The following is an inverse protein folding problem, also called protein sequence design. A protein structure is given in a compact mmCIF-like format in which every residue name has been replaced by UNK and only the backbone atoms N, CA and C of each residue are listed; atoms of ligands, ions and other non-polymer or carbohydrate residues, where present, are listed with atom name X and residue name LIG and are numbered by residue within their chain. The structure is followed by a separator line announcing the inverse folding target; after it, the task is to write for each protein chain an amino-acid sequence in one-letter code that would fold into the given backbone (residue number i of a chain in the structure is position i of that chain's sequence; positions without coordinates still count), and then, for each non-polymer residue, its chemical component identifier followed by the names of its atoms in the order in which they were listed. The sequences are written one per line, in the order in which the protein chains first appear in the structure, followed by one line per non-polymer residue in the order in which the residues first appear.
data_IF_178400718146
#
_entry.id   IF_178400718146
#
_cell.length_a   1.000
_cell.length_b   1.000
_cell.length_c   1.000
_cell.angle_alpha   90.00
_cell.angle_beta   90.00
_cell.angle_gamma   90.00
#
_symmetry.space_group_name_H-M   'P 1'
#
loop_
_entity.id
_entity.type
_entity.pdbx_description
1 polymer ?
#
# COMPACT_ATOMS: atom_id res chain seq x y z
N UNK A 1 -24.53 3.06 -5.15
CA UNK A 1 -22.70 2.71 -5.70
C UNK A 1 -22.15 3.28 -4.91
N UNK A 2 -22.08 2.51 -3.53
CA UNK A 2 -20.95 2.86 -2.82
C UNK A 2 -19.51 2.42 -3.15
N UNK A 3 -18.86 3.98 -3.69
CA UNK A 3 -17.55 4.39 -3.67
C UNK A 3 -16.34 4.31 -2.99
N UNK A 4 -16.52 4.14 -1.33
CA UNK A 4 -16.23 4.63 -0.37
C UNK A 4 -15.40 3.77 0.64
N UNK A 5 -16.23 2.43 0.78
CA UNK A 5 -15.80 1.34 1.84
C UNK A 5 -14.52 0.52 1.61
N UNK A 6 -13.19 1.19 1.18
CA UNK A 6 -11.64 0.53 1.17
C UNK A 6 -10.76 1.54 1.47
N UNK A 7 -11.38 2.46 2.28
CA UNK A 7 -10.22 3.35 2.36
C UNK A 7 -9.87 2.89 4.12
N UNK A 8 -9.42 2.00 3.86
CA UNK A 8 -8.39 1.09 5.03
C UNK A 8 -9.43 -0.16 5.96
N UNK A 9 -9.14 -0.93 5.21
CA UNK A 9 -9.41 -2.55 5.76
C UNK A 9 -8.74 -2.19 7.55
N UNK A 10 -9.39 -2.17 8.35
CA UNK A 10 -8.13 -1.86 9.86
C UNK A 10 -7.69 -3.69 10.07
N UNK A 11 -7.77 -4.42 8.84
CA UNK A 11 -7.33 -5.58 9.13
C UNK A 11 -6.04 -5.72 7.75
N UNK A 12 -5.88 -4.73 7.60
CA UNK A 12 -4.91 -4.56 6.73
C UNK A 12 -3.57 -4.43 7.21
N UNK A 13 -2.07 -4.64 6.65
CA UNK A 13 -0.89 -4.97 7.08
C UNK A 13 -0.63 -3.17 7.55
N UNK A 14 -0.82 -2.43 6.42
CA UNK A 14 -0.58 -1.03 6.70
C UNK A 14 -1.27 -0.45 8.02
N UNK A 15 -2.57 -1.02 8.20
CA UNK A 15 -3.36 -0.60 9.26
C UNK A 15 -2.40 -0.77 10.88
N UNK A 16 -2.09 -2.34 10.77
CA UNK A 16 -1.91 -3.47 11.68
C UNK A 16 -0.43 -2.35 11.91
N UNK A 17 0.70 -2.30 10.86
CA UNK A 17 2.12 -1.74 11.26
C UNK A 17 1.71 -0.50 11.62
N UNK A 18 0.93 0.41 10.83
CA UNK A 18 0.54 1.85 11.85
C UNK A 18 0.36 1.68 13.36
N UNK A 19 -0.65 1.25 13.73
CA UNK A 19 -0.92 0.55 14.98
C UNK A 19 0.01 0.65 15.93
N UNK A 20 1.11 -0.26 15.56
CA UNK A 20 2.46 -0.54 16.42
C UNK A 20 3.20 0.85 16.53
N UNK A 21 3.38 1.45 15.35
CA UNK A 21 4.43 2.81 15.30
C UNK A 21 3.39 3.79 15.99
N UNK A 22 2.70 4.00 16.37
CA UNK A 22 1.95 4.92 17.29
C UNK A 22 1.97 4.34 18.47
N UNK A 23 1.51 3.02 19.26
CA UNK A 23 1.73 2.08 20.11
C UNK A 23 3.07 2.33 20.76
N UNK A 24 3.89 2.49 19.57
CA UNK A 24 5.20 2.59 20.17
C UNK A 24 5.79 3.76 20.00
N UNK A 25 4.73 5.37 20.05
CA UNK A 25 5.04 6.33 19.95
C UNK A 25 6.51 6.61 18.96
N UNK A 26 6.41 5.37 18.10
CA UNK A 26 7.81 5.93 16.76
C UNK A 26 6.82 7.25 15.95
N UNK A 27 8.32 7.79 15.35
CA UNK A 27 8.02 8.67 14.52
C UNK A 27 8.03 8.13 13.07
N UNK A 28 7.13 8.52 11.72
CA UNK A 28 7.27 7.37 10.27
C UNK A 28 6.64 8.86 9.35
N UNK A 29 8.02 9.63 9.54
CA UNK A 29 8.00 10.31 8.03
C UNK A 29 8.74 9.34 6.81
N UNK A 30 8.28 10.22 6.01
CA UNK A 30 8.77 9.71 4.43
C UNK A 30 9.89 9.00 4.51
N UNK A 31 11.13 9.66 5.02
CA UNK A 31 12.54 8.88 5.35
C UNK A 31 12.29 8.73 6.33
N UNK A 32 12.02 8.06 7.48
CA UNK A 32 11.61 7.21 8.33
C UNK A 32 12.05 5.70 7.93
N UNK A 33 12.44 4.96 8.33
CA UNK A 33 12.39 3.26 7.92
C UNK A 33 11.17 2.71 8.90
N UNK A 34 10.52 2.10 8.75
CA UNK A 34 9.22 1.26 9.51
C UNK A 34 9.71 -0.75 9.42
N UNK A 35 10.89 -1.00 9.03
CA UNK A 35 11.17 -2.45 8.86
C UNK A 35 10.67 -3.10 10.29
N UNK A 36 11.58 -1.88 11.83
CA UNK A 36 11.61 -2.73 13.04
C UNK A 36 10.22 -3.46 13.39
N UNK A 37 8.77 -2.68 12.80
CA UNK A 37 7.71 -2.78 13.14
C UNK A 37 6.83 -3.65 11.92
N UNK A 38 7.27 -4.32 11.08
CA UNK A 38 7.25 -5.34 10.27
C UNK A 38 7.32 -7.30 10.37
N UNK A 39 6.16 -7.53 10.60
CA UNK A 39 6.11 -8.90 10.93
C UNK A 39 6.52 -9.86 9.87
N UNK A 40 6.59 -10.93 10.07
CA UNK A 40 6.40 -11.88 9.10
C UNK A 40 5.18 -12.32 8.66
N UNK A 41 4.94 -12.22 7.41
CA UNK A 41 4.31 -12.44 6.56
C UNK A 41 3.77 -10.64 5.87
N UNK A 42 3.59 -9.97 6.68
CA UNK A 42 3.17 -8.62 6.73
C UNK A 42 4.20 -8.01 5.46
N UNK A 43 5.06 -8.40 4.90
CA UNK A 43 5.86 -7.31 3.95
C UNK A 43 5.29 -7.50 2.69
N UNK A 44 4.99 -8.98 2.70
CA UNK A 44 4.27 -9.34 1.19
C UNK A 44 2.57 -8.44 1.16
N UNK A 45 2.24 -8.52 1.91
CA UNK A 45 0.69 -8.13 2.35
C UNK A 45 0.94 -6.79 2.07
N UNK A 46 1.86 -6.09 2.73
CA UNK A 46 1.93 -4.40 2.17
C UNK A 46 2.39 -4.25 0.76
N UNK A 47 3.28 -4.83 0.42
CA UNK A 47 3.80 -4.70 -1.13
C UNK A 47 2.55 -4.83 -2.19
N UNK A 48 1.50 -6.01 -1.96
CA UNK A 48 0.21 -5.73 -2.52
C UNK A 48 -0.76 -4.86 -2.10
N UNK A 49 -0.66 -4.85 -1.31
CA UNK A 49 -1.73 -3.19 -0.70
C UNK A 49 -1.33 -2.09 -1.63
N UNK A 50 -0.03 -1.71 -1.56
CA UNK A 50 0.60 -0.56 -2.25
C UNK A 50 0.29 -0.66 -4.19
N UNK A 51 0.94 -1.86 -4.69
CA UNK A 51 0.42 -2.57 -5.59
C UNK A 51 -1.00 -2.16 -6.15
N UNK A 52 -2.03 -2.75 -5.73
CA UNK A 52 -3.73 -2.70 -5.46
C UNK A 52 -3.66 -0.61 -5.57
N UNK A 53 -3.57 -0.19 -4.54
CA UNK A 53 -3.39 1.26 -4.56
C UNK A 53 -3.12 2.28 -5.62
N UNK A 54 -1.44 1.84 -5.84
CA UNK A 54 -0.86 2.62 -7.15
C UNK A 54 -1.91 2.20 -8.41
N UNK A 55 -2.08 0.80 -8.55
CA UNK A 55 -3.16 0.58 -9.47
C UNK A 55 -4.31 2.00 -9.77
N UNK A 56 -5.19 2.03 -8.54
CA UNK A 56 -6.22 2.65 -8.51
C UNK A 56 -5.95 3.94 -8.73
N UNK A 57 -4.61 4.48 -8.44
CA UNK A 57 -3.93 6.04 -8.69
C UNK A 57 -3.89 6.35 -10.64
N UNK A 58 -3.66 4.90 -11.09
CA UNK A 58 -3.32 4.98 -12.54
C UNK A 58 -4.22 5.09 -13.21
N UNK A 59 -5.58 4.15 -12.74
CA UNK A 59 -6.86 4.28 -13.31
C UNK A 59 -7.75 5.50 -13.37
N UNK A 60 -7.27 6.64 -11.87
CA UNK A 60 -7.63 8.03 -11.31
C UNK A 60 -7.09 8.82 -13.02
N UNK A 61 -5.85 8.53 -12.91
CA UNK A 61 -5.27 8.79 -13.94
C UNK A 61 -5.54 8.84 -15.27
N UNK A 62 -7.03 8.08 -15.68
CA UNK A 62 -7.16 7.63 -17.07
C UNK A 62 -6.43 6.77 -17.75
N UNK A 63 -5.41 5.84 -17.20
CA UNK A 63 -4.57 5.10 -17.85
C UNK A 63 -4.99 4.06 -18.14
N UNK A 64 -4.79 3.48 -19.43
CA UNK A 64 -5.57 1.59 -19.55
C UNK A 64 -4.41 1.11 -19.20
N UNK A 65 -4.59 0.87 -18.01
CA UNK A 65 -3.75 -0.31 -17.53
C UNK A 65 -4.01 -1.67 -17.84
N UNK A 66 -5.36 -1.98 -18.41
CA UNK A 66 -5.49 -3.52 -18.68
C UNK A 66 -4.38 -3.84 -20.30
N UNK A 67 -4.59 -2.59 -21.25
CA UNK A 67 -4.19 -2.78 -21.96
C UNK A 67 -2.87 -2.57 -22.54
N UNK A 68 -1.91 -1.84 -21.47
CA UNK A 68 -0.52 -1.30 -21.55
C UNK A 68 0.20 -2.17 -20.43
N UNK A 69 1.38 -3.06 -20.66
CA UNK A 69 1.97 -3.75 -20.05
C UNK A 69 3.52 -2.99 -19.05
N UNK A 70 3.40 -1.98 -19.85
CA UNK A 70 4.48 -0.67 -18.72
C UNK A 70 3.73 0.07 -17.72
N UNK A 71 2.14 -0.10 -17.51
CA UNK A 71 1.75 0.14 -16.44
C UNK A 71 1.46 -0.74 -15.24
N UNK A 72 1.00 -2.04 -16.34
CA UNK A 72 1.36 -3.06 -14.96
C UNK A 72 2.28 -3.34 -14.27
N UNK A 73 3.94 -3.60 -14.83
CA UNK A 73 4.80 -3.53 -14.29
C UNK A 73 5.02 -1.84 -13.97
N UNK A 74 4.49 -0.68 -13.54
CA UNK A 74 4.56 0.17 -13.08
C UNK A 74 4.44 -0.12 -11.43
N UNK A 75 3.24 -0.53 -11.27
CA UNK A 75 2.57 -0.70 -9.91
C UNK A 75 3.52 -1.69 -9.39
N UNK A 76 3.92 -2.62 -9.83
CA UNK A 76 4.84 -3.56 -8.92
C UNK A 76 6.02 -3.53 -8.61
N UNK A 77 6.71 -2.75 -9.78
CA UNK A 77 7.84 -2.12 -9.67
C UNK A 77 8.00 -1.04 -8.42
N UNK A 78 7.21 -0.41 -8.05
CA UNK A 78 6.93 0.55 -7.26
C UNK A 78 6.22 -0.24 -5.24
N UNK A 79 5.90 -0.97 -5.39
CA UNK A 79 5.24 -1.91 -4.54
C UNK A 79 6.58 -2.36 -4.10
N UNK A 80 7.44 -2.60 -4.59
CA UNK A 80 8.97 -3.72 -4.29
C UNK A 80 9.98 -2.65 -3.35
#
# INVERSE_FOLDING_TARGET
MNGASDLGDEHSAAAKIRARLIAAKKRFHANDSIAEFIQAGELEMLQAEVEKNLQRVLDALVIDTSSDHNTQDTAKRVAK
#
